data_IF_615453109294
#
_entry.id   IF_615453109294
#
_cell.length_a   1.000
_cell.length_b   1.000
_cell.length_c   1.000
_cell.angle_alpha   90.00
_cell.angle_beta   90.00
_cell.angle_gamma   90.00
#
_symmetry.space_group_name_H-M   'P 1'
#
loop_
_entity.id
_entity.type
_entity.pdbx_description
1 polymer ?
#
# COMPACT_ATOMS: atom_id res chain seq x y z
N UNK A 1 36.31 13.49 9.52
CA UNK A 1 34.94 13.30 8.18
C UNK A 1 33.69 11.90 9.23
N UNK A 2 32.83 12.45 10.06
CA UNK A 2 32.06 11.43 10.10
C UNK A 2 30.91 11.77 9.33
N UNK A 3 30.06 11.14 8.34
CA UNK A 3 29.23 11.91 7.56
C UNK A 3 29.36 10.71 6.49
N UNK A 4 28.84 9.25 6.30
CA UNK A 4 28.71 8.94 5.19
C UNK A 4 27.35 9.56 4.46
N UNK A 5 27.23 9.45 2.99
CA UNK A 5 26.33 9.76 2.16
C UNK A 5 25.06 8.84 2.62
N UNK A 6 23.68 9.44 2.96
CA UNK A 6 22.64 8.96 2.86
C UNK A 6 22.06 7.55 2.16
N UNK A 7 21.52 6.79 2.28
CA UNK A 7 21.01 5.42 1.55
C UNK A 7 20.49 5.70 0.07
N UNK A 8 19.86 6.47 0.07
CA UNK A 8 19.14 6.88 -1.23
C UNK A 8 20.45 7.50 -2.55
N UNK A 9 21.56 8.15 -1.89
CA UNK A 9 22.68 9.07 -2.53
C UNK A 9 23.85 7.76 -2.97
N UNK A 10 23.78 6.58 -2.22
CA UNK A 10 24.31 5.67 -2.33
C UNK A 10 24.22 4.69 -3.45
N UNK A 11 23.01 4.45 -3.15
CA UNK A 11 22.15 3.96 -4.49
C UNK A 11 21.98 5.01 -6.14
N UNK A 12 21.65 5.68 -5.87
CA UNK A 12 21.42 6.77 -7.17
C UNK A 12 22.35 7.99 -7.13
N UNK A 13 23.90 7.97 -7.15
CA UNK A 13 24.67 9.03 -7.16
C UNK A 13 24.17 10.12 -7.78
N UNK A 14 23.25 10.28 -9.07
CA UNK A 14 23.28 11.10 -9.98
C UNK A 14 21.82 11.89 -9.29
N UNK A 15 21.07 11.23 -7.97
CA UNK A 15 19.96 11.83 -7.75
C UNK A 15 18.56 10.81 -9.05
N UNK A 16 17.38 11.39 -8.47
CA UNK A 16 16.35 10.97 -9.44
C UNK A 16 15.55 11.98 -9.24
N UNK A 17 14.34 12.30 -9.99
CA UNK A 17 13.11 13.00 -9.93
C UNK A 17 12.04 12.58 -9.30
N UNK A 18 11.44 13.60 -8.10
CA UNK A 18 10.53 13.18 -7.38
C UNK A 18 9.42 13.26 -7.53
N UNK A 19 8.48 12.16 -7.82
CA UNK A 19 6.85 12.27 -7.85
C UNK A 19 6.22 12.18 -6.83
N UNK A 20 6.44 11.31 -5.83
CA UNK A 20 6.08 11.32 -4.57
C UNK A 20 6.86 11.72 -3.31
N UNK A 21 6.49 12.52 -2.53
CA UNK A 21 7.42 12.51 -1.07
C UNK A 21 6.55 12.00 -0.21
N UNK A 22 7.05 11.15 0.44
CA UNK A 22 6.71 10.41 1.77
C UNK A 22 6.84 10.63 3.06
N UNK A 23 5.89 11.51 3.89
CA UNK A 23 5.98 11.91 5.03
C UNK A 23 5.39 10.45 5.67
N UNK A 24 6.50 10.52 7.25
CA UNK A 24 6.02 9.12 7.61
C UNK A 24 6.83 9.28 9.39
N UNK A 25 6.37 8.71 10.91
CA UNK A 25 7.07 8.76 11.70
C UNK A 25 7.87 7.36 12.17
N UNK A 26 8.91 7.80 11.90
CA UNK A 26 10.60 7.18 12.26
C UNK A 26 9.82 5.86 13.51
N UNK A 27 8.47 5.15 13.77
CA UNK A 27 8.50 4.29 15.13
C UNK A 27 7.65 3.24 14.41
N UNK A 28 7.64 2.83 13.29
CA UNK A 28 7.24 1.53 12.64
C UNK A 28 8.62 0.96 11.96
N UNK A 29 7.90 -0.51 11.68
CA UNK A 29 8.74 -1.50 11.15
C UNK A 29 9.23 -0.73 9.93
N UNK A 30 10.26 -1.42 9.22
CA UNK A 30 10.62 -0.73 7.67
C UNK A 30 9.50 -1.83 6.72
N UNK A 31 9.31 -3.16 7.10
CA UNK A 31 8.22 -3.92 6.72
C UNK A 31 6.97 -3.83 6.52
N UNK A 32 6.36 -2.98 7.79
CA UNK A 32 5.31 -2.39 7.58
C UNK A 32 4.55 -0.96 6.63
N UNK A 33 6.17 -0.08 6.95
CA UNK A 33 6.15 0.34 6.24
C UNK A 33 5.82 0.13 4.40
N UNK A 34 6.71 -0.33 4.24
CA UNK A 34 6.86 -0.72 3.08
C UNK A 34 5.51 -1.25 1.61
N UNK A 35 4.72 -2.45 2.97
CA UNK A 35 3.74 -2.89 2.54
C UNK A 35 2.75 -1.55 2.17
N UNK A 36 2.45 -0.27 3.22
CA UNK A 36 1.46 0.95 3.11
C UNK A 36 2.11 1.55 1.85
N UNK A 37 3.66 1.17 1.79
CA UNK A 37 3.97 2.20 0.67
C UNK A 37 3.60 1.88 -0.78
N UNK A 38 3.61 0.70 -0.80
CA UNK A 38 3.31 0.30 -1.96
C UNK A 38 2.29 -0.30 -2.20
N UNK A 39 1.17 -0.24 -1.20
CA UNK A 39 -0.05 -0.22 -1.19
C UNK A 39 -0.82 1.02 -1.87
N UNK A 40 -0.41 1.91 -1.71
CA UNK A 40 -1.08 3.27 -1.58
C UNK A 40 -0.19 4.00 -3.06
N UNK A 41 0.85 3.44 -3.36
CA UNK A 41 1.86 3.95 -4.38
C UNK A 41 0.64 4.46 -5.57
N UNK A 42 0.51 5.87 -6.15
CA UNK A 42 0.46 6.39 -7.20
C UNK A 42 0.86 5.78 -8.85
N UNK A 43 -0.52 5.55 -9.22
CA UNK A 43 0.25 4.71 -10.28
C UNK A 43 1.18 5.69 -11.94
N UNK A 44 0.53 6.87 -11.15
CA UNK A 44 1.96 7.85 -12.04
C UNK A 44 2.97 8.24 -11.73
N UNK A 45 3.35 8.14 -10.33
CA UNK A 45 4.71 8.60 -9.49
C UNK A 45 5.75 6.95 -9.99
N UNK A 46 6.81 7.83 -10.20
CA UNK A 46 7.89 6.06 -10.54
C UNK A 46 9.08 6.25 -9.05
N UNK A 47 9.23 7.15 -9.04
CA UNK A 47 10.13 7.34 -7.57
C UNK A 47 9.74 8.36 -6.13
N UNK A 48 10.10 8.02 -5.26
CA UNK A 48 9.87 8.82 -4.02
C UNK A 48 10.50 9.40 -3.11
N UNK A 49 10.71 10.08 -2.83
CA UNK A 49 11.67 10.56 -1.67
C UNK A 49 10.97 10.39 -0.14
N UNK A 50 11.95 9.58 0.50
CA UNK A 50 11.38 9.53 1.90
C UNK A 50 12.40 9.63 2.97
N UNK A 51 12.23 10.86 3.58
CA UNK A 51 13.10 11.43 4.64
C UNK A 51 14.16 10.38 5.51
N UNK A 52 13.38 9.02 5.73
CA UNK A 52 14.43 8.01 6.42
C UNK A 52 15.42 7.55 5.76
N UNK A 53 15.02 7.43 4.31
CA UNK A 53 16.64 7.01 3.59
C UNK A 53 17.51 8.17 2.48
N UNK A 54 16.88 9.34 2.44
CA UNK A 54 17.04 9.97 1.32
C UNK A 54 18.12 11.08 2.56
N UNK A 55 18.14 11.32 3.81
CA UNK A 55 18.46 12.07 4.66
C UNK A 55 19.84 11.46 5.44
N UNK A 56 20.79 11.64 6.24
CA UNK A 56 21.93 10.99 6.71
C UNK A 56 20.91 11.04 8.60
N UNK A 57 20.28 10.64 8.87
CA UNK A 57 19.20 10.40 9.73
C UNK A 57 20.25 9.81 10.91
N UNK A 58 21.12 9.31 11.13
CA UNK A 58 21.98 8.55 12.12
C UNK A 58 23.13 9.98 12.65
N UNK A 59 22.94 11.00 11.96
CA UNK A 59 23.99 11.46 11.91
C UNK A 59 23.75 13.00 12.38
N UNK A 60 24.80 13.77 12.83
CA UNK A 60 23.96 15.45 12.82
C UNK A 60 23.51 16.09 11.59
N UNK A 61 22.25 16.36 11.61
CA UNK A 61 21.70 16.89 10.61
C UNK A 61 21.23 18.60 10.76
N UNK A 62 21.44 18.55 11.59
CA UNK A 62 21.34 20.07 12.39
C UNK A 62 21.46 21.28 11.20
N UNK A 63 22.33 21.13 10.26
CA UNK A 63 22.95 22.29 9.56
C UNK A 63 22.26 21.76 8.28
N UNK A 64 21.44 20.70 7.67
CA UNK A 64 20.58 20.52 6.64
C UNK A 64 19.48 20.84 7.18
N UNK A 65 18.54 20.81 8.06
CA UNK A 65 17.43 21.34 8.76
C UNK A 65 17.36 22.74 9.36
N UNK A 66 18.98 23.83 9.50
CA UNK A 66 18.49 24.73 10.17
C UNK A 66 17.85 25.73 9.29
N UNK A 67 17.57 25.78 8.16
CA UNK A 67 16.32 26.83 7.13
C UNK A 67 15.46 25.11 6.76
N UNK A 68 14.07 25.24 7.41
CA UNK A 68 13.18 24.23 6.98
C UNK A 68 12.80 23.91 5.51
N UNK A 69 12.53 25.50 5.20
CA UNK A 69 12.06 25.95 3.55
C UNK A 69 12.94 25.16 2.77
N UNK A 70 14.15 25.49 2.77
CA UNK A 70 15.28 25.03 1.89
C UNK A 70 16.11 24.09 2.28
N UNK A 71 15.93 23.41 2.92
CA UNK A 71 15.86 21.60 3.49
C UNK A 71 16.23 21.08 2.35
N UNK A 72 16.97 19.89 2.16
CA UNK A 72 16.80 18.75 0.87
C UNK A 72 15.18 17.99 1.01
N UNK A 73 14.96 18.00 2.26
CA UNK A 73 12.83 17.43 2.24
C UNK A 73 12.61 18.52 1.61
N UNK A 74 12.38 19.76 1.80
CA UNK A 74 11.43 21.02 1.13
C UNK A 74 11.71 20.89 0.01
N UNK A 75 13.04 21.04 -0.79
CA UNK A 75 12.86 20.43 -2.20
C UNK A 75 12.54 19.83 -2.68
N UNK A 76 13.06 18.48 -2.11
CA UNK A 76 12.44 17.31 -2.87
C UNK A 76 10.72 17.33 -2.76
N UNK A 77 9.80 18.19 -1.48
CA UNK A 77 8.52 17.94 -1.51
C UNK A 77 8.28 19.44 -2.45
N UNK A 78 8.96 20.26 -3.06
CA UNK A 78 8.46 21.34 -3.96
C UNK A 78 8.83 20.55 -4.94
N UNK A 79 8.82 19.62 -5.47
CA UNK A 79 9.28 18.81 -6.99
C UNK A 79 8.18 17.70 -7.05
N UNK A 80 7.64 17.24 -5.70
CA UNK A 80 6.84 16.55 -5.95
C UNK A 80 5.37 16.92 -5.92
N UNK A 81 4.58 16.21 -7.26
CA UNK A 81 3.70 16.70 -7.35
C UNK A 81 2.51 15.64 -6.30
N UNK A 82 2.86 14.91 -5.62
CA UNK A 82 1.90 13.59 -4.39
C UNK A 82 2.79 13.83 -3.43
N UNK A 83 1.95 13.92 -1.97
CA UNK A 83 2.43 13.08 -1.08
C UNK A 83 1.78 12.52 -0.24
N UNK A 84 2.48 11.03 0.24
CA UNK A 84 1.76 10.25 1.05
C UNK A 84 2.13 10.01 2.33
N UNK A 85 0.94 10.51 3.11
CA UNK A 85 1.23 10.63 4.52
C UNK A 85 0.71 8.77 5.23
N UNK A 86 2.31 8.13 5.62
CA UNK A 86 1.96 7.17 6.29
C UNK A 86 1.74 6.85 7.59
N UNK A 87 0.44 6.71 8.41
CA UNK A 87 0.46 6.30 9.60
C UNK A 87 0.75 5.17 10.10
N UNK A 88 1.22 4.61 11.41
CA UNK A 88 1.61 3.69 12.35
C UNK A 88 0.65 3.54 13.06
N UNK A 89 0.80 1.99 13.67
CA UNK A 89 0.55 1.78 15.19
C UNK A 89 0.82 2.32 16.62
N UNK A 90 2.02 2.74 16.00
CA UNK A 90 3.09 2.87 17.35
C UNK A 90 3.07 4.33 17.87
N UNK A 91 2.33 5.59 17.28
CA UNK A 91 2.31 7.16 17.02
C UNK A 91 1.61 7.59 16.76
N UNK A 92 0.49 8.36 16.61
CA UNK A 92 -0.23 9.79 15.76
C UNK A 92 1.14 10.39 15.09
N UNK A 93 0.91 10.35 13.18
CA UNK A 93 2.12 11.10 12.92
C UNK A 93 2.35 12.48 13.23
N UNK A 94 0.89 12.91 13.37
CA UNK A 94 0.31 14.66 14.25
C UNK A 94 1.22 14.88 15.72
N UNK A 95 1.92 13.92 16.18
CA UNK A 95 2.72 14.18 17.40
C UNK A 95 4.01 14.50 16.59
N UNK A 96 4.79 14.30 15.73
CA UNK A 96 5.76 14.88 15.03
C UNK A 96 6.14 15.42 14.54
N UNK A 97 6.66 16.55 15.04
CA UNK A 97 7.35 18.02 14.44
C UNK A 97 7.02 18.31 13.46
N UNK A 98 8.23 17.60 12.57
CA UNK A 98 8.69 17.09 11.26
C UNK A 98 7.74 16.93 10.06
N UNK A 99 6.81 15.80 10.61
CA UNK A 99 5.26 15.31 9.72
C UNK A 99 4.44 16.48 9.87
N UNK A 100 4.14 16.96 10.97
CA UNK A 100 2.75 18.10 10.74
C UNK A 100 3.72 19.17 9.19
N UNK A 101 5.24 19.28 9.66
CA UNK A 101 5.58 20.55 8.69
C UNK A 101 5.74 20.24 7.27
N UNK A 102 6.09 18.85 7.40
CA UNK A 102 5.61 18.31 5.96
C UNK A 102 4.14 18.40 5.15
N UNK A 103 3.41 18.03 6.24
CA UNK A 103 1.71 18.16 6.12
C UNK A 103 1.37 19.57 5.25
N UNK A 104 1.78 20.29 6.14
CA UNK A 104 1.65 21.67 6.40
C UNK A 104 2.43 22.27 4.67
N UNK A 105 3.74 22.44 4.32
CA UNK A 105 4.42 22.37 3.27
C UNK A 105 3.33 21.58 1.76
N UNK A 106 2.53 20.24 2.24
CA UNK A 106 1.72 19.98 0.98
C UNK A 106 0.89 20.59 0.77
N UNK A 107 0.00 20.73 2.25
CA UNK A 107 -1.21 21.77 1.99
C UNK A 107 -1.23 22.92 1.48
N UNK A 108 0.13 24.13 1.47
CA UNK A 108 0.71 25.10 1.65
C UNK A 108 0.98 25.05 0.07
N UNK A 109 1.29 24.19 -0.89
CA UNK A 109 1.82 24.31 -2.13
C UNK A 109 0.96 23.62 -2.71
N UNK A 110 -0.47 23.17 -2.55
CA UNK A 110 -1.43 22.43 -3.19
C UNK A 110 -0.91 20.82 -3.70
N UNK A 111 -0.10 19.91 -3.01
CA UNK A 111 0.06 19.18 -3.28
C UNK A 111 -1.53 17.92 -3.44
N UNK A 112 -0.85 16.85 -4.03
CA UNK A 112 -2.01 15.66 -3.91
C UNK A 112 -1.88 15.09 -3.18
N UNK A 113 -2.49 15.22 -1.64
CA UNK A 113 -2.37 14.61 -0.32
C UNK A 113 -3.46 13.18 -0.33
N UNK A 114 -2.72 12.27 0.58
CA UNK A 114 -3.65 11.01 0.62
C UNK A 114 -2.72 10.41 1.57
N UNK A 115 -3.59 9.66 2.16
CA UNK A 115 -2.94 8.70 3.71
C UNK A 115 -2.70 7.40 3.62
N UNK A 116 -1.77 6.85 3.94
CA UNK A 116 -1.88 4.82 3.35
C UNK A 116 -2.50 3.96 4.05
N UNK A 117 -3.14 3.16 3.62
CA UNK A 117 -4.09 2.37 4.03
C UNK A 117 -3.21 1.04 4.48
N UNK A 118 -3.64 0.38 5.18
CA UNK A 118 -3.24 -1.20 5.73
C UNK A 118 -3.63 -1.87 4.39
N UNK A 119 -3.18 -2.65 3.56
CA UNK A 119 -3.73 -3.91 2.92
C UNK A 119 -4.98 -4.39 3.58
N UNK A 120 -6.28 -4.77 3.47
CA UNK A 120 -7.12 -5.51 3.80
C UNK A 120 -7.32 -6.80 3.25
N UNK A 121 -6.28 -7.30 3.68
CA UNK A 121 -6.50 -9.10 3.86
C UNK A 121 -7.32 -9.67 3.55
N UNK A 122 -8.75 -9.54 4.40
CA UNK A 122 -9.57 -10.22 4.66
C UNK A 122 -10.24 -10.36 3.66
N UNK A 123 -10.80 -9.55 2.17
CA UNK A 123 -11.36 -10.15 0.89
C UNK A 123 -10.79 -11.14 0.34
N UNK A 124 -9.44 -10.95 0.84
CA UNK A 124 -8.83 -12.35 -0.16
C UNK A 124 -8.45 -13.50 0.48
N UNK A 125 -9.14 -13.70 1.59
CA UNK A 125 -9.25 -14.50 2.74
C UNK A 125 -10.64 -15.59 2.48
N UNK A 126 -11.66 -13.87 2.54
CA UNK A 126 -12.86 -14.52 2.76
C UNK A 126 -13.21 -15.39 1.23
N UNK A 127 -12.90 -14.55 -0.03
CA UNK A 127 -12.83 -15.13 -1.24
C UNK A 127 -11.79 -16.32 -1.66
N UNK A 128 -11.01 -16.87 -0.86
CA UNK A 128 -10.04 -17.59 -1.00
C UNK A 128 -11.11 -18.89 0.29
N UNK A 129 -11.62 -18.71 1.36
CA UNK A 129 -13.13 -19.63 1.76
C UNK A 129 -14.26 -19.99 1.21
N UNK A 130 -14.65 -19.17 0.42
CA UNK A 130 -15.41 -18.90 -0.40
C UNK A 130 -15.20 -20.84 -1.67
N UNK A 131 -13.76 -20.24 -2.32
CA UNK A 131 -13.75 -20.60 -3.26
C UNK A 131 -13.24 -22.10 -2.89
N UNK A 132 -12.80 -22.60 -1.44
CA UNK A 132 -12.93 -24.06 -1.07
C UNK A 132 -13.80 -24.71 -0.78
N UNK A 133 -15.03 -23.56 0.02
CA UNK A 133 -16.30 -24.30 0.14
C UNK A 133 -16.92 -24.79 -0.74
N UNK A 134 -16.47 -23.86 -2.42
CA UNK A 134 -17.68 -24.12 -3.38
C UNK A 134 -16.62 -25.48 -3.82
N UNK A 135 -15.65 -25.76 -3.78
CA UNK A 135 -15.16 -26.88 -4.15
C UNK A 135 -15.02 -28.24 -3.62
N UNK A 136 -15.75 -27.97 -2.39
CA UNK A 136 -15.82 -28.87 -0.98
C UNK A 136 -17.58 -29.57 -1.78
N UNK A 137 -17.95 -28.55 -1.65
CA UNK A 137 -19.34 -28.49 -2.18
C UNK A 137 -19.89 -29.78 -3.76
N UNK A 138 -19.08 -28.97 -4.32
CA UNK A 138 -19.30 -29.78 -6.03
C UNK A 138 -18.38 -31.10 -5.95
N UNK A 139 -17.27 -31.44 -5.33
CA UNK A 139 -17.39 -32.52 -5.00
C UNK A 139 -17.83 -33.88 -3.92
N UNK A 140 -18.51 -32.59 -3.45
CA UNK A 140 -19.66 -33.71 -2.98
C UNK A 140 -20.90 -34.09 -3.91
N UNK A 141 -21.45 -33.13 -4.64
CA UNK A 141 -22.43 -33.56 -5.51
C UNK A 141 -21.88 -34.32 -6.89
N UNK A 142 -20.88 -33.92 -6.91
CA UNK A 142 -20.20 -35.21 -8.13
C UNK A 142 -20.04 -36.60 -7.31
N UNK A 143 -19.70 -36.55 -6.36
CA UNK A 143 -19.54 -37.78 -5.54
C UNK A 143 -20.87 -38.36 -5.53
N UNK A 144 -22.13 -37.90 -5.06
CA UNK A 144 -23.43 -38.13 -5.06
C UNK A 144 -24.28 -38.69 -6.77
N UNK A 145 -23.74 -38.10 -7.22
CA UNK A 145 -24.33 -38.29 -8.56
C UNK A 145 -23.49 -39.19 -9.19
N UNK A 146 -22.51 -39.58 -9.23
CA UNK A 146 -21.39 -41.11 -9.62
C UNK A 146 -21.94 -42.34 -8.65
N UNK A 147 -22.42 -41.73 -7.76
CA UNK A 147 -23.15 -42.90 -6.76
C UNK A 147 -24.04 -43.50 -7.11
N UNK A 148 -24.99 -43.10 -7.85
CA UNK A 148 -26.75 -43.33 -8.55
C UNK A 148 -27.22 -42.58 -7.42
N UNK A 149 -27.29 -42.11 -6.76
CA UNK A 149 -27.99 -41.62 -5.60
C UNK A 149 -29.03 -40.70 -6.12
N UNK A 150 -28.58 -39.98 -6.86
CA UNK A 150 -29.40 -38.74 -7.72
C UNK A 150 -29.83 -39.08 -9.14
N UNK A 151 -31.05 -38.77 -9.46
CA UNK A 151 -31.50 -38.81 -10.58
C UNK A 151 -31.16 -38.16 -11.73
N UNK A 152 -31.42 -38.18 -13.02
CA UNK A 152 -30.59 -37.94 -14.13
C UNK A 152 -30.60 -36.13 -14.64
N UNK A 153 -32.37 -35.89 -14.39
CA UNK A 153 -32.81 -34.53 -14.56
C UNK A 153 -32.29 -33.31 -13.95
N UNK A 154 -31.84 -33.79 -12.37
CA UNK A 154 -31.64 -32.73 -11.77
C UNK A 154 -30.28 -32.60 -11.56
N UNK A 155 -29.18 -33.45 -11.75
CA UNK A 155 -27.62 -33.30 -12.36
C UNK A 155 -26.81 -32.12 -12.90
N UNK A 156 -28.08 -31.58 -14.36
CA UNK A 156 -27.91 -29.98 -15.28
C UNK A 156 -28.02 -29.14 -14.14
N UNK A 157 -29.26 -29.20 -13.66
CA UNK A 157 -29.47 -28.27 -13.25
C UNK A 157 -28.85 -27.61 -11.72
N UNK A 158 -27.94 -28.64 -10.99
CA UNK A 158 -27.25 -28.43 -9.74
C UNK A 158 -25.35 -27.78 -10.56
N UNK A 159 -25.13 -28.47 -11.69
CA UNK A 159 -24.09 -28.06 -12.04
C UNK A 159 -23.76 -26.54 -12.30
N UNK A 160 -25.29 -26.59 -13.37
CA UNK A 160 -25.24 -24.91 -13.94
C UNK A 160 -25.65 -23.60 -12.94
N UNK A 161 -26.26 -23.74 -11.70
CA UNK A 161 -26.27 -22.87 -10.67
C UNK A 161 -25.02 -22.50 -10.04
N UNK A 162 -24.28 -23.88 -9.76
CA UNK A 162 -23.17 -23.82 -9.30
C UNK A 162 -21.87 -23.12 -10.25
N UNK A 163 -21.92 -22.80 -11.15
CA UNK A 163 -21.10 -22.15 -11.97
C UNK A 163 -21.92 -20.83 -12.16
N UNK A 164 -22.72 -20.99 -12.42
CA UNK A 164 -23.73 -19.02 -12.42
C UNK A 164 -23.32 -18.53 -10.70
N UNK A 165 -23.53 -19.21 -10.00
CA UNK A 165 -22.97 -18.96 -8.23
C UNK A 165 -21.32 -18.51 -8.40
N UNK A 166 -20.57 -19.36 -9.32
CA UNK A 166 -19.15 -18.66 -8.94
C UNK A 166 -18.81 -17.75 -9.81
N UNK A 167 -19.69 -17.57 -11.30
CA UNK A 167 -19.17 -16.55 -12.02
C UNK A 167 -19.80 -15.19 -11.08
N UNK A 168 -20.90 -15.18 -10.28
CA UNK A 168 -21.38 -13.95 -9.68
C UNK A 168 -20.53 -13.90 -8.70
N UNK A 169 -20.41 -14.36 -7.95
CA UNK A 169 -19.05 -14.17 -6.69
C UNK A 169 -17.93 -13.67 -7.38
N UNK A 170 -17.19 -13.84 -8.49
CA UNK A 170 -15.94 -13.66 -8.79
C UNK A 170 -16.11 -12.48 -9.12
N UNK A 171 -17.40 -11.83 -10.28
CA UNK A 171 -17.35 -10.52 -10.48
C UNK A 171 -18.04 -9.39 -9.53
N UNK A 172 -18.61 -10.04 -8.15
CA UNK A 172 -19.11 -9.12 -7.03
C UNK A 172 -17.99 -8.68 -6.44
N UNK A 173 -16.86 -9.43 -6.01
CA UNK A 173 -15.46 -9.44 -5.94
C UNK A 173 -14.79 -8.77 -6.32
N UNK A 174 -14.61 -8.94 -7.74
CA UNK A 174 -13.54 -8.34 -8.40
C UNK A 174 -13.91 -7.30 -8.53
N UNK A 175 -14.69 -6.38 -8.82
CA UNK A 175 -15.45 -5.09 -8.66
C UNK A 175 -15.17 -4.00 -7.21
N UNK A 176 -15.15 -4.72 -6.19
CA UNK A 176 -14.99 -4.43 -5.17
C UNK A 176 -13.44 -3.83 -4.81
N UNK A 177 -12.65 -4.08 -5.90
CA UNK A 177 -11.49 -4.02 -6.13
C UNK A 177 -10.54 -3.22 -7.09
N UNK A 178 -11.67 -2.51 -8.05
CA UNK A 178 -11.27 -1.25 -9.07
C UNK A 178 -11.61 0.33 -8.41
#
# INVERSE_FOLDING_TARGET
RKGGPSWALMLHPNGLECDLFVTHCWREGTFEFTDKVLHAWPRAARHAYCCMLSNPQNLDIGSLISAPEVSPFALALSSASYTLVVPNDACSIYTRIWCIYEAYLSYSWDKTIFTATKQDKRPVLVALRAVVAFALAGGVCFACSASGVVRGDTRIYLVLLFWLLVCAIVTLYGKAFS
#
